data_IF_952754249576
#
_entry.id   IF_952754249576
#
_cell.length_a   1.000
_cell.length_b   1.000
_cell.length_c   1.000
_cell.angle_alpha   90.00
_cell.angle_beta   90.00
_cell.angle_gamma   90.00
#
_symmetry.space_group_name_H-M   'P 1'
#
loop_
_entity.id
_entity.type
_entity.pdbx_description
1 polymer ?
#
# COMPACT_ATOMS: atom_id res chain seq x y z
N UNK A 1 27.06 67.13 -17.31
CA UNK A 1 27.38 68.11 -16.70
C UNK A 1 25.88 69.38 -15.88
N UNK A 2 26.31 70.10 -14.89
CA UNK A 2 25.06 70.89 -14.53
C UNK A 2 23.99 69.96 -14.10
N UNK A 3 23.92 70.04 -12.64
CA UNK A 3 23.75 70.79 -11.87
C UNK A 3 22.54 71.74 -11.03
N UNK A 4 22.28 70.90 -9.19
CA UNK A 4 21.56 72.10 -8.67
C UNK A 4 19.84 72.53 -8.81
N UNK A 5 19.36 71.78 -8.37
CA UNK A 5 18.77 72.44 -6.57
C UNK A 5 17.42 73.48 -7.41
N UNK A 6 16.35 73.54 -6.69
CA UNK A 6 16.06 72.81 -5.10
C UNK A 6 14.45 73.35 -5.04
N UNK A 7 14.10 72.94 -4.12
CA UNK A 7 12.94 73.92 -3.21
C UNK A 7 12.91 72.69 -1.53
N UNK A 8 12.95 72.32 -0.40
CA UNK A 8 11.89 71.78 0.32
C UNK A 8 11.23 72.61 0.66
N UNK A 9 10.35 72.00 1.03
CA UNK A 9 9.43 72.77 2.42
C UNK A 9 8.82 71.67 2.94
N UNK A 10 9.11 71.44 4.83
CA UNK A 10 8.77 70.44 5.43
C UNK A 10 7.03 70.58 5.84
N UNK A 11 6.59 69.44 6.30
CA UNK A 11 6.73 69.53 7.56
C UNK A 11 5.41 68.03 7.76
N UNK A 12 5.65 66.79 9.35
CA UNK A 12 5.05 66.58 9.79
C UNK A 12 4.16 65.26 9.50
N UNK A 13 4.28 64.11 9.81
CA UNK A 13 3.81 63.30 11.20
C UNK A 13 2.92 62.85 10.97
N UNK A 14 2.83 61.40 10.33
CA UNK A 14 2.22 60.23 11.02
C UNK A 14 3.35 58.67 11.24
N UNK A 15 3.38 58.67 12.65
CA UNK A 15 4.01 57.15 13.03
C UNK A 15 2.85 56.46 12.44
N UNK A 16 2.63 55.43 12.10
CA UNK A 16 2.50 54.26 11.23
C UNK A 16 3.07 53.02 11.32
N UNK A 17 3.81 52.18 12.68
CA UNK A 17 4.66 51.19 12.28
C UNK A 17 3.66 49.62 11.89
N UNK A 18 3.85 49.73 10.46
CA UNK A 18 2.91 48.42 10.32
C UNK A 18 3.92 47.63 10.43
N UNK A 19 3.94 46.26 11.68
CA UNK A 19 4.36 45.07 11.61
C UNK A 19 3.59 44.42 10.62
N UNK A 20 4.61 44.17 9.42
CA UNK A 20 3.75 42.99 8.29
C UNK A 20 4.14 41.90 9.73
N UNK A 21 2.79 41.12 10.99
CA UNK A 21 2.91 40.07 11.12
C UNK A 21 2.90 38.98 9.60
N UNK A 22 4.17 38.38 9.64
CA UNK A 22 4.08 37.38 8.80
C UNK A 22 3.65 36.04 9.19
N UNK A 23 2.18 35.52 9.50
CA UNK A 23 1.41 34.66 9.42
C UNK A 23 1.91 33.26 8.88
N UNK A 24 2.74 32.89 9.50
CA UNK A 24 3.06 31.42 9.13
C UNK A 24 1.93 30.81 9.06
N UNK A 25 1.87 29.82 8.11
CA UNK A 25 1.11 28.84 8.65
C UNK A 25 1.83 27.68 8.64
N UNK A 26 1.99 27.62 9.97
CA UNK A 26 2.77 26.23 10.55
C UNK A 26 2.03 24.94 9.84
N UNK A 27 2.20 24.29 8.76
CA UNK A 27 1.93 23.14 8.25
C UNK A 27 2.58 22.80 9.73
N UNK A 28 2.01 22.33 10.81
CA UNK A 28 2.04 21.36 12.16
C UNK A 28 2.32 20.17 11.58
N UNK A 29 3.06 18.99 11.06
CA UNK A 29 3.22 17.84 10.85
C UNK A 29 2.64 17.20 11.99
N UNK A 30 2.06 15.92 11.86
CA UNK A 30 1.35 15.37 12.47
C UNK A 30 2.01 14.73 13.27
N UNK A 31 1.95 14.20 14.47
CA UNK A 31 3.23 13.39 15.73
C UNK A 31 3.12 12.04 15.22
N UNK A 32 3.95 11.58 15.19
CA UNK A 32 3.78 10.11 15.57
C UNK A 32 2.79 9.30 15.82
N UNK A 33 2.64 9.72 17.06
CA UNK A 33 1.19 9.08 18.33
C UNK A 33 0.06 9.82 17.37
N UNK A 34 -0.01 10.78 16.58
CA UNK A 34 -1.24 11.26 15.61
C UNK A 34 -1.81 10.62 14.35
N UNK A 35 -0.63 10.05 14.19
CA UNK A 35 -0.34 9.27 12.63
C UNK A 35 -0.84 7.68 13.30
N UNK A 36 -0.26 7.07 14.43
CA UNK A 36 -0.72 5.84 14.50
C UNK A 36 -1.79 5.94 15.03
N UNK A 37 -2.43 6.63 15.84
CA UNK A 37 -3.87 6.57 16.31
C UNK A 37 -4.93 6.58 14.93
N UNK A 38 -4.95 7.32 13.92
CA UNK A 38 -5.21 7.22 12.58
C UNK A 38 -5.28 6.26 11.77
N UNK A 39 -3.90 5.58 11.80
CA UNK A 39 -3.94 4.71 10.53
C UNK A 39 -3.94 3.58 11.14
N UNK A 40 -3.89 3.18 12.14
CA UNK A 40 -3.46 1.71 12.87
C UNK A 40 -4.76 1.26 12.70
N UNK A 41 -5.67 1.37 12.88
CA UNK A 41 -7.05 0.68 12.72
C UNK A 41 -7.07 0.08 11.03
N UNK A 42 -6.67 0.62 10.34
CA UNK A 42 -6.48 0.57 8.60
C UNK A 42 -5.51 -0.25 8.20
N UNK A 43 -4.68 -0.48 9.15
CA UNK A 43 -2.96 -1.16 8.62
C UNK A 43 -3.16 -2.48 9.32
N UNK A 44 -3.91 -2.69 10.64
CA UNK A 44 -4.77 -3.84 10.81
C UNK A 44 -5.22 -4.75 10.72
N UNK A 45 -6.29 -3.55 9.86
CA UNK A 45 -7.45 -4.29 8.79
C UNK A 45 -6.73 -4.93 7.20
N UNK A 46 -5.52 -4.19 6.84
CA UNK A 46 -4.81 -4.80 5.78
C UNK A 46 -3.75 -5.91 6.01
N UNK A 47 -3.46 -6.16 6.95
CA UNK A 47 -2.84 -6.87 7.46
C UNK A 47 -3.12 -8.34 8.12
N UNK A 48 -4.58 -8.14 8.53
CA UNK A 48 -5.58 -9.37 8.54
C UNK A 48 -5.17 -10.05 7.14
N UNK A 49 -5.28 -9.69 6.50
CA UNK A 49 -5.45 -10.46 4.97
C UNK A 49 -3.98 -11.00 4.88
N UNK A 50 -2.44 -10.98 5.29
CA UNK A 50 -1.41 -11.79 5.11
C UNK A 50 -1.49 -13.02 5.61
N UNK A 51 -1.72 -13.39 6.93
CA UNK A 51 -1.52 -14.72 7.24
C UNK A 51 -2.57 -15.48 6.55
N UNK A 52 -1.89 -16.76 6.38
CA UNK A 52 -2.62 -18.14 5.72
C UNK A 52 -2.28 -18.92 6.86
N UNK A 53 -2.86 -20.09 6.86
CA UNK A 53 -2.71 -21.44 7.59
C UNK A 53 -2.95 -21.18 8.58
N UNK A 54 -2.91 -22.58 10.14
CA UNK A 54 -3.38 -22.75 10.87
C UNK A 54 -3.59 -21.55 12.16
N UNK A 55 -2.83 -20.61 11.80
CA UNK A 55 -2.28 -19.34 13.18
C UNK A 55 -3.04 -18.58 12.34
N UNK A 56 -3.53 -18.25 11.31
CA UNK A 56 -4.20 -17.00 10.66
C UNK A 56 -5.30 -16.30 11.73
N UNK A 57 -6.44 -17.05 12.20
CA UNK A 57 -7.30 -16.53 13.57
C UNK A 57 -6.76 -15.79 14.58
N UNK A 58 -5.33 -16.31 15.05
CA UNK A 58 -4.36 -15.77 16.11
C UNK A 58 -4.06 -13.88 15.54
N UNK A 59 -3.83 -14.58 14.63
CA UNK A 59 -3.23 -12.81 13.52
C UNK A 59 -4.20 -12.04 13.57
N UNK A 60 -5.42 -12.65 13.14
CA UNK A 60 -6.81 -11.69 12.76
C UNK A 60 -7.04 -10.49 13.92
N UNK A 61 -7.18 -11.44 15.52
CA UNK A 61 -6.94 -11.08 16.63
C UNK A 61 -6.04 -10.38 17.30
N UNK A 62 -4.75 -10.26 17.07
CA UNK A 62 -3.41 -9.82 17.44
C UNK A 62 -2.47 -9.71 16.56
N UNK A 63 -3.50 -8.15 15.44
CA UNK A 63 -2.29 -7.84 14.11
C UNK A 63 -0.97 -6.96 14.13
N UNK A 64 -0.41 -6.66 15.52
CA UNK A 64 0.71 -6.65 16.01
C UNK A 64 1.65 -7.58 16.50
N UNK A 65 0.86 -9.02 16.05
CA UNK A 65 1.94 -10.01 16.76
C UNK A 65 2.56 -10.40 15.04
N UNK A 66 2.67 -9.79 13.99
CA UNK A 66 2.62 -10.17 12.97
C UNK A 66 3.85 -9.15 12.77
N UNK A 67 4.69 -8.31 12.89
CA UNK A 67 5.51 -7.62 12.89
C UNK A 67 6.32 -7.38 14.39
N UNK A 68 6.27 -8.26 14.97
CA UNK A 68 6.81 -8.06 16.40
C UNK A 68 7.89 -9.10 16.19
N UNK A 69 9.54 -8.80 16.53
CA UNK A 69 10.52 -10.10 16.70
C UNK A 69 11.63 -9.31 15.66
N UNK A 70 12.61 -8.87 16.12
CA UNK A 70 13.44 -8.64 15.17
C UNK A 70 14.36 -9.82 14.24
N UNK A 71 14.33 -11.35 14.96
CA UNK A 71 15.04 -11.84 13.81
C UNK A 71 14.36 -13.03 12.82
N UNK A 72 12.94 -13.12 13.29
CA UNK A 72 11.60 -13.10 12.49
C UNK A 72 11.46 -12.28 11.63
N UNK A 73 11.47 -10.58 11.35
CA UNK A 73 11.24 -10.16 10.70
C UNK A 73 12.80 -9.94 9.43
N UNK A 74 13.83 -9.82 10.14
CA UNK A 74 14.95 -10.06 9.16
C UNK A 74 14.78 -11.35 8.32
N UNK A 75 13.90 -12.41 9.29
CA UNK A 75 14.53 -13.29 8.23
C UNK A 75 13.31 -13.24 6.79
N UNK A 76 11.65 -12.79 7.22
CA UNK A 76 10.76 -12.69 6.10
C UNK A 76 11.75 -11.62 5.40
N UNK A 77 12.15 -10.64 5.94
CA UNK A 77 13.22 -9.24 4.67
C UNK A 77 13.95 -10.20 4.11
N UNK A 78 14.78 -10.91 3.96
CA UNK A 78 15.80 -11.15 3.58
C UNK A 78 15.68 -12.55 2.79
N UNK A 79 14.76 -13.43 3.48
CA UNK A 79 14.26 -14.96 2.80
C UNK A 79 12.81 -14.67 1.78
N UNK A 80 12.15 -13.49 2.18
CA UNK A 80 10.48 -13.84 0.99
C UNK A 80 10.71 -12.35 -0.08
N UNK A 81 11.54 -11.09 0.41
CA UNK A 81 11.67 -10.59 -0.22
C UNK A 81 13.15 -9.86 -0.77
N UNK A 82 14.64 -10.55 -0.70
CA UNK A 82 15.68 -10.04 -0.38
C UNK A 82 16.08 -8.55 0.22
N UNK A 83 15.90 -8.68 0.69
CA UNK A 83 16.15 -7.20 1.87
C UNK A 83 16.77 -7.56 2.71
N UNK A 84 17.81 -6.76 2.70
CA UNK A 84 19.08 -6.96 3.80
C UNK A 84 19.42 -5.84 4.44
N UNK A 85 19.09 -4.68 3.55
CA UNK A 85 19.78 -3.45 4.64
C UNK A 85 18.32 -2.22 4.42
N UNK A 86 18.39 -1.88 4.96
CA UNK A 86 17.39 -0.32 4.72
C UNK A 86 17.51 0.26 3.73
N UNK A 87 17.92 0.16 3.59
CA UNK A 87 18.29 1.48 1.55
C UNK A 87 17.78 0.80 0.62
N UNK A 88 17.81 -0.64 0.41
CA UNK A 88 16.93 -1.38 0.36
C UNK A 88 15.78 -1.87 0.21
N UNK A 89 15.52 -1.26 1.14
CA UNK A 89 14.18 -1.48 1.80
C UNK A 89 12.91 -0.36 1.46
N UNK A 90 14.18 0.93 1.68
CA UNK A 90 13.59 2.06 1.16
C UNK A 90 12.96 2.40 -0.27
N UNK A 91 14.08 1.87 -1.12
CA UNK A 91 14.06 1.60 -2.47
C UNK A 91 13.08 0.67 -2.47
N UNK A 92 12.56 -0.25 -1.76
CA UNK A 92 11.27 -1.16 -2.48
C UNK A 92 10.38 -1.05 -2.07
N UNK A 93 9.80 -0.17 -1.12
CA UNK A 93 8.34 0.69 -0.89
C UNK A 93 8.39 1.72 -1.52
N UNK A 94 9.32 2.52 -2.27
CA UNK A 94 9.13 3.50 -3.15
C UNK A 94 8.67 2.58 -4.63
N UNK A 95 9.67 1.88 -4.61
CA UNK A 95 9.12 0.84 -5.96
C UNK A 95 7.62 0.58 -6.13
N UNK A 96 7.48 -0.59 -5.05
CA UNK A 96 5.89 -0.84 -4.31
C UNK A 96 4.93 0.02 -4.59
N UNK A 97 5.47 1.32 -3.83
CA UNK A 97 4.07 2.61 -3.86
C UNK A 97 4.04 2.96 -5.40
N UNK A 98 4.99 3.18 -6.18
CA UNK A 98 4.59 3.52 -7.85
C UNK A 98 4.60 2.44 -8.99
N UNK A 99 5.13 1.76 -8.87
CA UNK A 99 4.43 0.88 -10.30
C UNK A 99 4.43 -0.82 -9.46
N UNK A 100 4.84 -1.10 -8.20
CA UNK A 100 5.05 -1.91 -8.03
C UNK A 100 4.60 -3.00 -8.79
N UNK A 101 4.12 -4.47 -7.50
CA UNK A 101 3.99 -5.77 -8.05
C UNK A 101 2.82 -5.60 -9.27
N UNK A 102 1.73 -4.87 -9.29
CA UNK A 102 1.02 -4.40 -10.16
C UNK A 102 0.94 -4.15 -11.45
N UNK A 103 2.29 -3.87 -12.02
CA UNK A 103 2.79 -3.61 -13.25
C UNK A 103 3.08 -4.68 -13.95
N UNK A 104 3.12 -6.32 -13.84
CA UNK A 104 3.42 -7.12 -14.60
C UNK A 104 2.14 -7.39 -14.75
N UNK A 105 1.31 -7.53 -13.69
CA UNK A 105 -0.34 -7.44 -13.64
C UNK A 105 -1.03 -7.02 -14.67
N UNK A 106 -0.43 -6.11 -14.73
CA UNK A 106 -1.54 -4.90 -15.68
C UNK A 106 -0.98 -5.15 -17.20
N UNK A 107 0.36 -5.24 -17.78
CA UNK A 107 0.74 -5.65 -18.98
C UNK A 107 0.44 -6.96 -19.20
N UNK A 108 -0.21 -7.78 -18.69
CA UNK A 108 -0.49 -8.71 -19.18
C UNK A 108 -2.35 -8.90 -19.21
N UNK A 109 -2.71 -8.22 -18.02
CA UNK A 109 -4.46 -7.62 -18.70
C UNK A 109 -4.67 -6.58 -20.11
N UNK A 110 -3.70 -5.58 -20.00
CA UNK A 110 -3.41 -4.74 -21.36
C UNK A 110 -3.47 -6.10 -22.60
N UNK A 111 -2.58 -6.73 -22.33
CA UNK A 111 -2.24 -7.87 -23.93
C UNK A 111 -3.91 -8.94 -23.82
N UNK A 112 -4.12 -9.92 -22.85
CA UNK A 112 -5.44 -10.21 -23.05
C UNK A 112 -6.67 -9.62 -23.15
N UNK A 113 -7.10 -8.31 -22.70
CA UNK A 113 -8.33 -7.41 -22.90
C UNK A 113 -8.49 -7.04 -24.69
N UNK A 114 -7.19 -6.86 -25.17
CA UNK A 114 -7.29 -6.64 -26.62
C UNK A 114 -7.43 -7.96 -27.82
N UNK A 115 -7.51 -8.89 -26.87
CA UNK A 115 -7.54 -10.00 -27.50
C UNK A 115 -9.05 -10.91 -27.75
N UNK A 116 -9.43 -11.11 -28.16
CA UNK A 116 -11.14 -11.91 -28.20
C UNK A 116 -10.85 -12.92 -28.00
N UNK A 117 -11.38 -13.71 -26.88
CA UNK A 117 -12.15 -14.66 -26.03
C UNK A 117 -11.65 -15.57 -26.57
N UNK A 118 -11.42 -16.26 -27.85
CA UNK A 118 -11.51 -17.58 -28.44
C UNK A 118 -9.70 -17.32 -28.83
N UNK A 119 -8.90 -16.50 -28.52
CA UNK A 119 -7.55 -16.54 -28.78
C UNK A 119 -6.58 -16.52 -27.87
N UNK A 120 -7.34 -15.99 -26.33
CA UNK A 120 -6.71 -16.35 -24.85
C UNK A 120 -6.29 -17.11 -25.08
N UNK A 121 -6.94 -18.35 -25.23
CA UNK A 121 -6.28 -19.73 -24.43
C UNK A 121 -5.15 -20.08 -25.44
N UNK A 122 -4.86 -19.38 -26.62
CA UNK A 122 -4.11 -20.13 -27.27
C UNK A 122 -2.64 -19.21 -27.41
N UNK A 123 -3.24 -17.89 -26.98
CA UNK A 123 -2.13 -16.98 -26.18
C UNK A 123 -1.46 -17.26 -25.26
N UNK A 124 -2.29 -17.99 -24.16
CA UNK A 124 -1.63 -18.61 -23.01
C UNK A 124 -0.85 -19.77 -23.32
N UNK A 125 -1.44 -20.67 -24.07
CA UNK A 125 -1.11 -21.93 -24.42
C UNK A 125 0.39 -21.75 -25.01
N UNK A 126 0.89 -20.77 -25.64
CA UNK A 126 2.05 -20.09 -26.38
C UNK A 126 3.37 -20.01 -25.85
N UNK A 127 3.13 -19.75 -24.94
CA UNK A 127 3.79 -19.38 -23.74
C UNK A 127 4.82 -20.29 -23.37
N UNK A 128 6.15 -20.60 -23.82
CA UNK A 128 7.09 -21.92 -23.26
C UNK A 128 7.53 -21.95 -21.61
N UNK A 129 7.34 -20.96 -20.58
CA UNK A 129 7.93 -20.36 -19.23
C UNK A 129 6.49 -21.00 -18.54
N UNK A 130 6.17 -22.43 -17.84
CA UNK A 130 5.13 -22.34 -17.04
C UNK A 130 4.54 -21.46 -16.21
N UNK A 131 5.46 -20.75 -15.21
CA UNK A 131 5.50 -19.66 -14.64
C UNK A 131 3.91 -18.55 -15.48
N UNK A 132 4.81 -18.19 -16.39
CA UNK A 132 4.17 -17.23 -17.14
C UNK A 132 2.76 -17.37 -17.28
N UNK A 133 2.80 -18.69 -18.18
CA UNK A 133 1.21 -19.42 -18.56
C UNK A 133 0.41 -19.54 -17.36
N UNK A 134 1.03 -19.72 -16.10
CA UNK A 134 0.39 -19.76 -14.99
C UNK A 134 -0.23 -17.97 -14.16
N UNK A 135 0.60 -17.28 -14.72
CA UNK A 135 0.15 -15.88 -14.08
C UNK A 135 -1.04 -15.48 -15.40
N UNK A 136 -0.73 -15.78 -16.76
CA UNK A 136 -1.89 -15.37 -18.03
C UNK A 136 -2.91 -15.79 -17.48
N UNK A 137 -3.03 -17.64 -17.16
CA UNK A 137 -3.90 -18.13 -16.83
C UNK A 137 -5.04 -16.93 -15.89
N UNK A 138 -4.49 -16.76 -14.36
CA UNK A 138 -4.91 -15.95 -13.63
C UNK A 138 -5.24 -14.77 -14.25
N UNK A 139 -4.53 -14.44 -14.66
CA UNK A 139 -5.24 -12.54 -15.63
C UNK A 139 -6.45 -13.47 -16.56
N UNK A 140 -6.83 -14.39 -16.76
CA UNK A 140 -7.53 -14.37 -17.78
C UNK A 140 -8.91 -14.64 -17.11
N UNK A 141 -8.41 -15.84 -16.67
CA UNK A 141 -9.90 -16.02 -15.07
C UNK A 141 -10.71 -14.68 -14.47
N UNK A 142 -9.47 -13.39 -14.14
CA UNK A 142 -10.07 -11.90 -13.76
C UNK A 142 -10.76 -11.43 -14.38
N UNK A 143 -10.23 -11.10 -15.54
CA UNK A 143 -10.20 -10.09 -16.42
C UNK A 143 -11.56 -9.26 -16.80
N UNK A 144 -12.69 -9.96 -16.38
CA UNK A 144 -13.64 -9.34 -16.19
C UNK A 144 -14.63 -9.36 -14.83
N UNK A 145 -13.78 -9.44 -14.04
CA UNK A 145 -14.30 -9.77 -12.00
C UNK A 145 -12.76 -8.56 -11.60
N UNK A 146 -11.97 -7.92 -12.26
CA UNK A 146 -11.47 -7.00 -11.67
C UNK A 146 -11.49 -5.91 -10.87
N UNK A 147 -11.40 -5.15 -9.80
CA UNK A 147 -11.47 -3.81 -9.64
C UNK A 147 -10.77 -3.09 -10.37
N UNK A 148 -10.89 -2.16 -10.45
CA UNK A 148 -10.29 -0.73 -11.66
C UNK A 148 -8.86 -0.79 -10.85
N UNK A 149 -8.52 -1.12 -9.66
CA UNK A 149 -7.34 -0.71 -8.62
C UNK A 149 -6.56 -2.00 -9.43
N UNK A 150 -6.98 -2.93 -9.92
CA UNK A 150 -5.62 -3.99 -10.15
C UNK A 150 -5.44 -5.04 -8.96
N UNK A 151 -3.88 -5.41 -9.22
CA UNK A 151 -3.19 -5.90 -7.93
C UNK A 151 -2.85 -4.60 -6.28
N UNK A 152 -3.70 -3.20 -6.86
CA UNK A 152 -2.95 -2.87 -5.33
C UNK A 152 -3.29 -3.10 -4.08
N UNK A 153 -4.17 -3.42 -3.84
CA UNK A 153 -4.99 -4.39 -2.49
C UNK A 153 -3.50 -5.28 -1.78
N UNK A 154 -3.01 -6.13 -3.02
CA UNK A 154 -2.01 -6.95 -2.99
C UNK A 154 -0.72 -5.91 -2.27
N UNK A 155 -0.12 -5.13 -3.38
CA UNK A 155 0.91 -3.82 -2.79
C UNK A 155 0.64 -3.35 -1.27
N UNK A 156 -0.36 -2.74 -1.18
CA UNK A 156 -0.68 -2.26 0.26
C UNK A 156 -0.56 -2.63 1.34
N UNK A 157 -0.58 -4.19 1.33
CA UNK A 157 -0.71 -4.99 2.54
C UNK A 157 0.47 -5.68 2.60
N UNK A 158 1.33 -5.76 1.71
CA UNK A 158 2.61 -5.99 2.01
C UNK A 158 3.36 -4.29 1.84
N UNK A 159 3.40 -3.38 1.76
CA UNK A 159 3.76 -2.08 1.99
C UNK A 159 3.49 -1.74 3.60
N UNK A 160 2.81 -2.22 4.11
CA UNK A 160 2.04 -1.75 5.53
C UNK A 160 2.93 -2.58 6.56
N UNK A 161 2.80 -4.53 6.29
CA UNK A 161 3.91 -5.12 6.84
C UNK A 161 4.84 -5.19 6.88
N UNK A 162 5.86 -4.22 5.58
CA UNK A 162 7.33 -4.40 5.71
C UNK A 162 7.28 -2.42 6.42
N UNK A 163 6.74 -1.75 5.92
CA UNK A 163 6.93 -0.64 7.12
C UNK A 163 7.03 -0.82 8.53
N UNK A 164 6.46 -1.34 9.19
CA UNK A 164 5.81 -1.99 10.65
C UNK A 164 6.91 -2.68 11.34
N UNK A 165 7.43 -3.70 10.07
CA UNK A 165 8.94 -4.53 10.81
C UNK A 165 9.55 -3.65 10.48
N UNK A 166 9.95 -2.46 9.78
CA UNK A 166 10.76 -1.81 9.62
C UNK A 166 11.38 -1.10 10.85
N UNK A 167 10.17 -0.58 11.16
CA UNK A 167 10.09 0.24 12.61
C UNK A 167 10.77 -0.86 13.90
N UNK A 168 10.30 -1.96 13.72
CA UNK A 168 10.63 -2.73 14.63
C UNK A 168 12.35 -2.99 14.68
N UNK A 169 13.02 -2.90 13.61
CA UNK A 169 14.23 -3.21 13.35
C UNK A 169 14.98 -1.98 13.12
N UNK A 170 14.30 -0.79 13.51
CA UNK A 170 15.18 0.23 14.10
C UNK A 170 15.64 1.14 11.88
N UNK A 171 15.41 0.33 11.02
CA UNK A 171 15.37 0.36 9.91
C UNK A 171 14.93 2.26 9.30
N UNK A 172 13.36 2.21 9.67
CA UNK A 172 12.77 3.21 9.30
C UNK A 172 12.35 3.83 11.11
N UNK A 173 12.29 5.01 10.98
CA UNK A 173 11.63 5.83 12.49
C UNK A 173 10.22 5.60 12.03
N UNK A 174 9.53 5.55 13.68
CA UNK A 174 8.61 5.78 13.68
C UNK A 174 7.65 6.93 12.83
N UNK A 175 8.12 8.02 12.82
CA UNK A 175 7.64 9.05 11.56
C UNK A 175 7.43 8.33 9.82
N UNK A 176 8.79 7.92 9.92
CA UNK A 176 9.06 7.24 8.09
C UNK A 176 7.97 6.52 8.20
N UNK A 177 7.64 5.01 9.22
CA UNK A 177 7.44 3.89 8.87
C UNK A 177 5.21 4.37 8.74
N UNK A 178 5.02 5.28 9.92
CA UNK A 178 3.73 5.28 9.75
C UNK A 178 3.46 6.72 8.44
N UNK A 179 4.61 7.22 7.92
CA UNK A 179 4.03 7.93 7.13
C UNK A 179 4.29 7.15 5.81
N UNK A 180 5.40 5.71 5.52
CA UNK A 180 4.46 5.29 4.38
C UNK A 180 2.91 4.18 4.46
N UNK A 181 2.45 3.87 5.84
CA UNK A 181 1.45 3.45 6.09
C UNK A 181 0.51 4.10 5.55
N UNK A 182 0.32 5.22 5.92
CA UNK A 182 -1.13 6.50 5.56
C UNK A 182 -0.86 6.89 4.09
N UNK A 183 0.54 6.39 3.39
CA UNK A 183 0.60 6.61 1.90
C UNK A 183 -0.13 5.36 1.59
N UNK A 184 0.08 4.13 1.64
CA UNK A 184 -0.55 3.09 1.05
C UNK A 184 -2.01 3.02 1.54
N UNK A 185 -2.57 3.40 2.80
CA UNK A 185 -3.94 3.55 2.79
C UNK A 185 -4.67 4.60 1.82
N UNK A 186 -3.83 5.62 1.62
CA UNK A 186 -4.92 6.89 0.90
C UNK A 186 -4.69 6.20 -0.94
N UNK A 187 -3.26 5.14 -1.09
CA UNK A 187 -3.59 4.91 -1.98
C UNK A 187 -4.70 3.75 -2.42
N UNK A 188 -4.97 3.24 -1.35
CA UNK A 188 -5.74 1.74 -1.49
C UNK A 188 -7.30 2.37 -1.54
N UNK A 189 -7.69 3.72 -0.78
CA UNK A 189 -8.46 4.40 -0.95
C UNK A 189 -9.12 5.09 -2.14
N UNK A 190 -8.28 5.15 -2.94
CA UNK A 190 -7.83 6.13 -4.23
C UNK A 190 -8.85 4.34 -5.54
N UNK A 191 -8.25 3.90 -5.09
CA UNK A 191 -8.24 2.31 -5.73
C UNK A 191 -9.35 1.71 -5.87
N UNK A 192 -10.02 1.54 -4.55
CA UNK A 192 -11.14 0.76 -3.94
C UNK A 192 -12.32 1.63 -3.24
N UNK A 193 -13.36 1.19 -3.63
CA UNK A 193 -14.47 1.81 -2.71
C UNK A 193 -15.06 1.35 -1.28
N UNK A 194 -14.62 -0.22 -1.28
CA UNK A 194 -14.74 -0.89 -0.05
C UNK A 194 -13.81 -2.24 0.20
N UNK A 195 -13.90 -3.07 1.09
CA UNK A 195 -13.13 -4.15 1.76
C UNK A 195 -13.28 -5.24 0.12
N UNK A 196 -14.52 -5.21 -0.22
CA UNK A 196 -15.19 -6.27 -0.70
C UNK A 196 -13.71 -6.14 -2.09
N UNK A 197 -13.73 -5.18 -2.86
CA UNK A 197 -13.00 -4.85 -3.80
C UNK A 197 -11.17 -4.92 -3.22
N UNK A 198 -10.76 -4.82 -1.81
CA UNK A 198 -9.84 -4.55 -1.78
C UNK A 198 -9.52 -6.05 -1.64
N UNK A 199 -10.52 -7.11 -1.12
CA UNK A 199 -10.44 -8.58 -0.37
C UNK A 199 -9.91 -9.25 -1.99
N UNK A 200 -10.96 -8.35 -3.37
CA UNK A 200 -10.52 -9.80 -4.40
C UNK A 200 -9.41 -9.11 -4.68
N UNK A 201 -8.77 -7.78 -4.88
CA UNK A 201 -6.85 -7.46 -5.36
C UNK A 201 -6.07 -8.59 -4.47
N UNK A 202 -6.51 -8.17 -3.34
CA UNK A 202 -5.22 -9.40 -2.47
C UNK A 202 -5.41 -10.80 -2.82
N UNK A 203 -6.28 -10.85 -3.06
CA UNK A 203 -6.98 -12.80 -3.11
C UNK A 203 -6.02 -13.11 -4.67
N UNK A 204 -6.29 -12.45 -5.66
CA UNK A 204 -6.17 -12.42 -7.21
C UNK A 204 -4.54 -12.15 -6.86
N UNK A 205 -3.47 -11.08 -6.41
CA UNK A 205 -2.45 -11.36 -6.17
C UNK A 205 -1.78 -12.33 -5.40
N UNK A 206 -2.37 -12.96 -4.78
CA UNK A 206 -1.95 -13.84 -3.97
C UNK A 206 -2.00 -15.48 -4.68
N UNK A 207 -2.87 -15.25 -5.77
CA UNK A 207 -3.10 -16.53 -7.07
C UNK A 207 -2.07 -16.32 -7.97
N UNK A 208 -1.77 -14.90 -7.94
CA UNK A 208 -0.55 -14.72 -9.08
C UNK A 208 1.04 -14.73 -9.17
N UNK A 209 0.96 -14.91 -7.92
CA UNK A 209 2.31 -14.60 -7.06
C UNK A 209 2.21 -16.29 -6.62
N UNK A 210 1.47 -17.03 -6.17
CA UNK A 210 1.72 -18.62 -5.93
C UNK A 210 2.08 -19.39 -6.97
N UNK A 211 3.82 -19.60 -6.43
CA UNK A 211 4.64 -20.43 -7.71
C UNK A 211 4.71 -21.94 -7.01
N UNK A 212 4.36 -22.48 -5.80
CA UNK A 212 4.41 -23.68 -5.63
C UNK A 212 3.23 -24.63 -5.07
N UNK A 213 2.36 -23.82 -5.10
CA UNK A 213 0.83 -24.53 -5.03
C UNK A 213 -0.46 -23.66 -4.80
N UNK A 214 -0.79 -23.54 -6.10
CA UNK A 214 -2.00 -22.66 -6.65
C UNK A 214 -3.31 -23.21 -5.61
N UNK A 215 -3.59 -24.49 -5.83
CA UNK A 215 -4.57 -24.88 -5.69
C UNK A 215 -5.09 -25.41 -3.82
N UNK A 216 -4.16 -25.27 -2.91
CA UNK A 216 -3.96 -25.01 -1.98
C UNK A 216 -4.17 -23.55 -1.01
N UNK A 217 -3.52 -22.85 -1.53
CA UNK A 217 -3.68 -21.11 -1.54
C UNK A 217 -5.23 -20.68 -1.44
N UNK A 218 -6.06 -21.09 -2.82
CA UNK A 218 -7.03 -20.23 -3.42
C UNK A 218 -8.13 -20.75 -2.06
N UNK A 219 -8.10 -22.66 -2.10
CA UNK A 219 -9.52 -22.63 -1.36
C UNK A 219 -9.33 -22.27 0.13
N UNK A 220 -8.20 -22.79 0.64
CA UNK A 220 -8.45 -21.95 2.06
C UNK A 220 -7.90 -20.49 2.48
N UNK A 221 -7.57 -19.67 1.31
CA UNK A 221 -7.72 -18.25 1.27
C UNK A 221 -9.20 -17.74 1.10
N UNK A 222 -9.88 -18.21 0.17
CA UNK A 222 -11.20 -17.75 0.02
C UNK A 222 -12.49 -18.02 1.00
N UNK A 223 -12.25 -19.23 2.04
CA UNK A 223 -12.74 -19.60 3.34
C UNK A 223 -12.59 -18.64 4.22
N UNK A 224 -11.42 -17.71 4.33
CA UNK A 224 -10.82 -17.09 5.26
C UNK A 224 -10.98 -15.66 4.84
N UNK A 225 -10.93 -15.41 3.78
CA UNK A 225 -11.53 -13.65 3.09
C UNK A 225 -12.68 -13.66 3.08
N UNK A 226 -13.64 -14.57 3.01
CA UNK A 226 -15.17 -14.98 3.21
C UNK A 226 -15.44 -14.30 4.69
N UNK A 227 -15.08 -14.90 5.62
CA UNK A 227 -14.81 -14.94 7.13
C UNK A 227 -14.34 -13.21 7.27
N UNK A 228 -13.66 -12.51 7.26
CA UNK A 228 -12.93 -11.50 7.18
C UNK A 228 -13.91 -10.61 6.70
N UNK A 229 -14.71 -10.95 5.68
CA UNK A 229 -15.67 -9.50 5.47
C UNK A 229 -16.75 -9.80 6.26
N UNK A 230 -17.02 -11.02 7.00
CA UNK A 230 -18.72 -11.16 7.64
C UNK A 230 -18.37 -11.29 8.92
N UNK A 231 -17.34 -11.68 9.55
CA UNK A 231 -17.55 -11.86 11.03
C UNK A 231 -17.01 -10.42 11.69
N UNK A 232 -18.55 -10.31 12.61
CA UNK A 232 -18.69 -9.21 13.57
C UNK A 232 -16.90 -8.86 14.28
N UNK A 233 -16.46 -9.77 14.23
CA UNK A 233 -15.25 -9.42 15.03
C UNK A 233 -14.05 -8.70 14.16
N UNK A 234 -14.59 -8.72 12.95
CA UNK A 234 -13.12 -8.84 11.57
C UNK A 234 -12.84 -7.27 12.01
N UNK A 235 -11.65 -7.10 11.66
CA UNK A 235 -11.14 -5.58 11.61
C UNK A 235 -11.50 -4.99 9.91
N UNK A 236 -12.08 -5.46 9.42
CA UNK A 236 -12.74 -4.86 8.06
C UNK A 236 -14.25 -4.62 8.53
N UNK A 237 -14.84 -5.26 9.64
CA UNK A 237 -15.92 -5.19 9.39
C UNK A 237 -16.25 -3.71 10.72
N UNK A 238 -15.07 -3.67 11.86
CA UNK A 238 -15.22 -2.50 12.46
C UNK A 238 -14.69 -1.58 11.86
N UNK A 239 -13.95 -1.31 10.87
CA UNK A 239 -13.35 -0.41 10.12
C UNK A 239 -13.98 0.12 8.55
N UNK A 240 -14.29 1.03 8.10
CA UNK A 240 -14.81 1.53 7.08
C UNK A 240 -13.57 1.97 6.28
N UNK A 241 -13.26 1.25 5.10
CA UNK A 241 -11.89 1.61 4.11
C UNK A 241 -12.08 2.77 3.89
N UNK A 242 -13.23 3.80 3.29
CA UNK A 242 -13.65 4.81 3.15
C UNK A 242 -14.48 5.13 4.25
N UNK A 243 -14.20 6.75 4.81
CA UNK A 243 -15.04 7.31 5.76
C UNK A 243 -17.04 7.95 5.29
#
# INVERSE_FOLDING_TARGET
>A
MSGLSRTLSETNGSCCMTETQTGGTHSMTPTVEEMRKKWKPLAHAMLSFINMGPNAEYYIAHPEKMYLGTIKNKRILSEQHHIDTPEQLKQHLEWQMSVGLREEFDNMYQELILLPEAERGRRIASGSDPLIRHKMSVVNHYLRRMPAGGLTGYDCSFIVLKSLMAEQLKWLTGEEAWNYVGQAVKLARTRYGDWYDYCMSFAVGLEFYAIDDPAYYVRDAQGRLRRLLTVQDSPLVQVKLHH
#
